data_IF_924376791148
#
_entry.id   IF_924376791148
#
_cell.length_a   1.000
_cell.length_b   1.000
_cell.length_c   1.000
_cell.angle_alpha   90.00
_cell.angle_beta   90.00
_cell.angle_gamma   90.00
#
_symmetry.space_group_name_H-M   'P 1'
#
loop_
_entity.id
_entity.type
_entity.pdbx_description
1 polymer ?
#
# COMPACT_ATOMS: atom_id res chain seq x y z
N UNK A 1 -1.91 19.87 13.79
CA UNK A 1 -1.20 19.68 13.14
C UNK A 1 -1.31 18.54 12.71
N UNK A 2 -1.22 17.69 11.47
CA UNK A 2 -1.24 16.85 10.99
C UNK A 2 -0.05 15.60 11.59
N UNK A 3 -1.08 14.39 12.32
CA UNK A 3 0.31 13.46 12.75
C UNK A 3 0.69 12.45 11.26
N UNK A 4 2.09 12.60 10.93
CA UNK A 4 2.98 11.37 10.08
C UNK A 4 3.19 10.31 10.47
N UNK A 5 3.15 9.89 9.73
CA UNK A 5 3.58 8.08 10.28
C UNK A 5 4.11 7.35 8.87
N UNK A 6 5.24 6.91 9.84
CA UNK A 6 6.01 6.13 8.55
C UNK A 6 6.28 4.74 9.34
N UNK A 7 5.54 3.42 7.84
CA UNK A 7 5.52 2.41 8.47
C UNK A 7 6.23 1.29 7.10
N UNK A 8 6.77 0.40 7.25
CA UNK A 8 7.40 -0.38 6.27
C UNK A 8 7.58 -1.67 6.93
N UNK A 9 7.28 -2.72 6.20
CA UNK A 9 8.39 -3.93 6.62
C UNK A 9 9.67 -3.82 6.51
N UNK A 10 10.47 -4.56 7.62
CA UNK A 10 12.07 -4.31 7.51
C UNK A 10 13.04 -5.75 8.08
N UNK A 11 13.53 -5.94 7.78
CA UNK A 11 14.35 -7.68 7.87
C UNK A 11 15.18 -6.42 9.40
N UNK A 12 15.35 -7.79 10.24
CA UNK A 12 16.48 -7.63 11.09
C UNK A 12 17.62 -6.95 11.35
N UNK A 13 18.01 -7.11 10.02
CA UNK A 13 19.11 -6.79 9.90
C UNK A 13 19.39 -5.19 8.80
N UNK A 14 17.93 -4.99 8.84
CA UNK A 14 17.97 -3.02 8.07
C UNK A 14 17.52 -3.09 6.69
N UNK A 15 17.16 -4.20 6.30
CA UNK A 15 16.83 -3.78 4.71
C UNK A 15 15.33 -3.85 4.58
N UNK A 16 14.79 -3.59 3.70
CA UNK A 16 13.51 -2.97 3.06
C UNK A 16 13.49 -3.79 1.66
N UNK A 17 12.63 -3.99 1.34
CA UNK A 17 12.42 -5.16 0.26
C UNK A 17 10.67 -5.69 -0.01
N UNK A 18 10.62 -5.49 -1.27
CA UNK A 18 9.09 -5.89 -1.52
C UNK A 18 8.87 -6.76 -2.57
N UNK A 19 10.07 -7.66 -2.69
CA UNK A 19 10.03 -8.93 -3.35
C UNK A 19 10.33 -9.99 -2.14
N UNK A 20 10.88 -9.58 -1.54
CA UNK A 20 11.86 -10.70 -0.79
C UNK A 20 11.01 -10.70 0.85
N UNK A 21 10.16 -9.68 0.98
CA UNK A 21 9.62 -9.81 2.53
C UNK A 21 8.21 -10.06 2.29
N UNK A 22 7.48 -11.16 2.26
CA UNK A 22 6.20 -12.33 2.03
C UNK A 22 5.50 -11.82 3.50
N UNK A 23 4.38 -10.70 3.62
CA UNK A 23 3.49 -10.60 4.33
C UNK A 23 2.93 -11.90 4.38
N UNK A 24 3.33 -12.61 5.84
CA UNK A 24 2.23 -13.93 6.57
C UNK A 24 0.75 -13.24 6.88
N UNK A 25 -0.60 -14.14 7.10
CA UNK A 25 -1.95 -13.70 6.95
C UNK A 25 -1.61 -12.76 8.21
N UNK A 26 -1.23 -12.77 9.37
CA UNK A 26 -1.03 -11.78 10.62
C UNK A 26 -0.56 -10.65 10.23
N UNK A 27 0.61 -10.69 9.41
CA UNK A 27 1.02 -9.28 8.91
C UNK A 27 -0.19 -8.49 8.47
N UNK A 28 -0.59 -9.48 7.05
CA UNK A 28 -1.35 -8.73 5.95
C UNK A 28 -2.30 -8.36 6.77
N UNK A 29 -3.24 -8.83 7.96
CA UNK A 29 -4.24 -8.33 8.36
C UNK A 29 -3.80 -6.99 9.48
N UNK A 30 -3.27 -7.14 9.84
CA UNK A 30 -2.25 -5.56 11.26
C UNK A 30 -2.12 -4.55 9.62
N UNK A 31 -1.91 -4.90 8.48
CA UNK A 31 -1.19 -3.59 7.43
C UNK A 31 -3.08 -2.97 6.55
N UNK A 32 -4.03 -3.80 6.71
CA UNK A 32 -5.07 -3.67 6.26
C UNK A 32 -5.91 -2.62 7.38
N UNK A 33 -5.95 -3.09 8.94
CA UNK A 33 -6.13 -2.33 9.39
C UNK A 33 -5.80 -0.95 9.79
N UNK A 34 -4.53 -0.56 9.33
CA UNK A 34 -3.67 0.34 9.15
C UNK A 34 -4.02 0.97 7.76
N UNK A 35 -4.27 0.63 7.18
CA UNK A 35 -4.81 0.90 5.60
C UNK A 35 -6.24 1.53 5.60
N UNK A 36 -7.08 1.13 6.66
CA UNK A 36 -8.69 1.31 6.72
C UNK A 36 -8.55 2.59 7.80
N UNK A 37 -8.07 2.54 8.80
CA UNK A 37 -7.47 3.91 9.52
C UNK A 37 -6.69 5.41 9.68
N UNK A 38 -6.45 5.00 8.32
CA UNK A 38 -5.32 6.12 7.83
C UNK A 38 -6.29 7.10 7.17
N UNK A 39 -6.05 8.61 7.08
CA UNK A 39 -6.33 9.76 6.29
C UNK A 39 -6.18 10.19 5.08
N UNK A 40 -5.17 9.31 4.86
CA UNK A 40 -4.34 9.13 3.16
C UNK A 40 -2.67 9.01 3.21
N UNK A 41 -2.50 8.53 2.26
CA UNK A 41 -1.43 7.69 2.46
C UNK A 41 -0.46 8.14 1.00
N UNK A 42 1.17 8.73 1.38
CA UNK A 42 2.03 9.43 0.63
C UNK A 42 3.03 8.64 0.20
N UNK A 43 2.91 8.24 -0.82
CA UNK A 43 4.05 7.63 -2.11
C UNK A 43 5.59 8.17 -2.93
N UNK A 44 6.57 7.81 -3.22
CA UNK A 44 7.28 7.73 -4.19
C UNK A 44 6.67 6.56 -5.12
N UNK A 45 7.14 7.40 -6.67
CA UNK A 45 7.22 6.82 -7.93
C UNK A 45 6.77 5.07 -7.76
N UNK A 46 8.23 4.46 -6.99
CA UNK A 46 8.69 3.39 -7.57
C UNK A 46 7.85 2.13 -6.63
N UNK A 47 7.23 2.76 -4.95
CA UNK A 47 6.18 2.23 -4.33
C UNK A 47 5.21 2.26 -4.50
N UNK A 48 4.85 3.04 -5.10
CA UNK A 48 3.13 3.64 -5.92
C UNK A 48 2.86 2.26 -6.84
N UNK A 49 3.99 2.53 -8.48
CA UNK A 49 3.55 1.49 -9.02
C UNK A 49 3.43 -0.22 -8.71
N UNK A 50 4.43 -0.33 -7.57
CA UNK A 50 4.12 -1.73 -7.03
C UNK A 50 2.60 -1.77 -6.36
N UNK A 51 2.47 -0.99 -5.78
CA UNK A 51 1.07 -1.20 -4.92
C UNK A 51 -0.63 -1.08 -5.93
N UNK A 52 0.10 -0.48 -7.11
CA UNK A 52 -0.84 -0.33 -8.27
C UNK A 52 -1.70 -1.81 -8.20
N UNK A 53 -1.14 -2.45 -8.19
CA UNK A 53 -1.47 -3.87 -8.20
C UNK A 53 -2.87 -4.05 -7.60
N UNK A 54 -3.21 -3.53 -6.58
CA UNK A 54 -4.52 -3.03 -5.72
C UNK A 54 -5.62 -2.38 -6.29
N UNK A 55 -5.23 -1.78 -7.37
CA UNK A 55 -6.35 -1.10 -8.00
C UNK A 55 -6.93 -1.88 -9.24
N UNK A 56 -6.77 -2.65 -9.09
CA UNK A 56 -7.29 -4.18 -10.49
C UNK A 56 -7.85 -4.70 -9.18
N UNK A 57 -8.72 -5.55 -9.77
CA UNK A 57 -10.09 -7.01 -9.49
C UNK A 57 -8.98 -8.09 -10.18
N UNK A 58 -8.76 -9.08 -9.63
CA UNK A 58 -8.33 -10.17 -9.66
C UNK A 58 -9.59 -11.54 -9.01
N UNK A 59 -9.94 -12.63 -9.60
CA UNK A 59 -10.63 -13.67 -9.23
C UNK A 59 -10.38 -14.67 -8.36
N UNK A 60 -8.87 -14.82 -8.63
CA UNK A 60 -8.21 -15.59 -7.70
C UNK A 60 -7.49 -15.18 -6.05
N UNK A 61 -7.93 -13.94 -5.64
CA UNK A 61 -7.91 -13.37 -4.88
C UNK A 61 -8.83 -13.89 -3.37
N UNK A 62 -8.11 -13.74 -2.29
CA UNK A 62 -8.50 -14.55 -0.96
C UNK A 62 -9.86 -13.34 -0.86
N UNK A 63 -10.56 -13.64 0.21
CA UNK A 63 -11.49 -12.87 0.71
C UNK A 63 -10.91 -11.21 1.50
N UNK A 64 -9.75 -11.70 2.19
CA UNK A 64 -9.05 -10.22 3.23
C UNK A 64 -7.90 -9.36 1.73
N UNK A 65 -7.49 -10.52 0.44
CA UNK A 65 -6.99 -9.44 -0.70
C UNK A 65 -8.09 -8.79 -1.35
N UNK A 66 -9.30 -8.99 -1.34
CA UNK A 66 -10.57 -8.03 -2.16
C UNK A 66 -10.73 -6.88 -1.10
N UNK A 67 -10.80 -7.49 0.51
CA UNK A 67 -10.54 -6.34 1.82
C UNK A 67 -9.64 -5.48 1.44
N UNK A 68 -8.44 -5.77 1.46
CA UNK A 68 -7.02 -4.98 1.09
C UNK A 68 -7.33 -4.19 0.04
N UNK A 69 -7.68 -4.21 -1.14
CA UNK A 69 -7.99 -3.40 -2.37
C UNK A 69 -8.78 -2.88 -2.13
N UNK A 70 -9.93 -2.73 -1.65
CA UNK A 70 -11.35 -2.15 -1.74
C UNK A 70 -10.87 -1.18 -0.74
N UNK A 71 -10.14 -1.45 0.71
CA UNK A 71 -9.66 -0.40 1.61
C UNK A 71 -8.38 0.64 1.10
N UNK A 72 -7.58 0.09 0.07
CA UNK A 72 -6.44 0.70 -0.46
C UNK A 72 -7.47 1.92 -1.68
N UNK A 73 -7.96 1.62 -2.62
CA UNK A 73 -9.19 2.16 -3.20
C UNK A 73 -9.52 2.90 -2.91
N UNK A 74 -10.11 3.09 -1.57
CA UNK A 74 -10.80 4.47 -1.04
C UNK A 74 -10.11 5.12 -0.36
N UNK A 75 -8.86 4.87 -0.20
CA UNK A 75 -8.22 5.67 0.82
C UNK A 75 -7.45 7.06 -0.56
N UNK A 76 -7.44 7.89 -0.26
CA UNK A 76 -6.64 9.17 -1.20
C UNK A 76 -5.59 9.06 -1.27
N UNK A 77 -4.77 8.78 -2.03
CA UNK A 77 -3.12 8.85 -2.13
C UNK A 77 -2.32 10.21 -3.03
N UNK A 78 -1.68 10.43 -2.51
CA UNK A 78 -0.45 11.11 -2.80
C UNK A 78 0.93 10.72 -3.40
N UNK A 79 1.07 10.87 -4.73
CA UNK A 79 2.47 10.44 -5.51
C UNK A 79 3.23 11.43 -5.63
N UNK A 80 4.25 11.33 -5.15
CA UNK A 80 5.91 12.55 -5.20
C UNK A 80 6.62 11.85 -6.35
N UNK A 81 6.27 12.41 -7.41
CA UNK A 81 7.25 12.01 -8.64
C UNK A 81 7.34 13.02 -9.50
N UNK A 82 8.95 12.99 -10.54
CA UNK A 82 9.22 14.12 -11.33
C UNK A 82 9.05 13.44 -12.28
N UNK A 83 9.02 12.16 -13.16
CA UNK A 83 8.74 11.34 -14.33
C UNK A 83 7.50 11.00 -14.51
N UNK A 84 6.43 10.60 -13.50
CA UNK A 84 5.16 10.17 -13.81
C UNK A 84 4.30 11.55 -14.22
N UNK A 85 3.65 11.07 -15.44
CA UNK A 85 2.81 11.88 -15.96
C UNK A 85 0.84 11.89 -15.72
N UNK A 86 0.89 10.47 -15.44
CA UNK A 86 -0.58 10.54 -14.64
C UNK A 86 -0.40 9.14 -13.48
N UNK A 87 -1.64 9.24 -12.83
CA UNK A 87 -1.48 8.09 -11.79
C UNK A 87 -3.83 7.50 -11.78
N UNK A 88 -3.52 6.77 -10.67
CA UNK A 88 -4.75 5.95 -11.11
C UNK A 88 -5.83 6.24 -10.27
N UNK A 89 -7.01 6.39 -9.85
CA UNK A 89 -7.84 6.98 -9.40
C UNK A 89 -8.00 7.08 -7.90
N UNK A 90 -7.95 8.21 -7.76
CA UNK A 90 -8.11 8.35 -5.38
C UNK A 90 -6.51 8.28 -5.65
N UNK A 91 -5.53 8.91 -6.54
CA UNK A 91 -3.58 9.11 -6.36
C UNK A 91 -3.72 10.10 -6.85
#
# INVERSE_FOLDING_TARGET
MAKLIFRMNQSLDGYVDHQKMPSGPTIFRHWMEQVRNLSGSVYGRGMYEVMRYWDEDHPEWSAEAHEFAAAWRNQPKWVVSRSLKSVGPNA
#
